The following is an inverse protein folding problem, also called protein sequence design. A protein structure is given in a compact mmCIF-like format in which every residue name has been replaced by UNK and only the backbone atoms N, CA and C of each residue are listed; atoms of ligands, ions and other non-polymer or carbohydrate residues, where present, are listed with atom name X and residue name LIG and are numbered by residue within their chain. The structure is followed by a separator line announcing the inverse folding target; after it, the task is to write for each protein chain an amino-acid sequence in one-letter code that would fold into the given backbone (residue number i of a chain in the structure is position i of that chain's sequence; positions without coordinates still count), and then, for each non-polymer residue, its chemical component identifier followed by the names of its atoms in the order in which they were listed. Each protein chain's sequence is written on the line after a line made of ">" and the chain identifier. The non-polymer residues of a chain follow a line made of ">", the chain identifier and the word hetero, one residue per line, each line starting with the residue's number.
data_IF_341973322227
#
_entry.id   IF_341973322227
#
_cell.length_a   1.000
_cell.length_b   1.000
_cell.length_c   1.000
_cell.angle_alpha   90.00
_cell.angle_beta   90.00
_cell.angle_gamma   90.00
#
_symmetry.space_group_name_H-M   'P 1'
#
loop_
_entity.id
_entity.type
_entity.pdbx_description
1 polymer ?
#
# COMPACT_ATOMS: atom_id res chain seq x y z
N UNK A 1 2.15 34.11 -13.44
CA UNK A 1 1.14 34.58 -12.65
C UNK A 1 0.26 33.56 -12.54
N UNK A 2 -0.18 33.26 -11.22
CA UNK A 2 -1.06 32.37 -10.62
C UNK A 2 -2.55 31.69 -11.27
N UNK A 3 -3.02 32.86 -11.79
CA UNK A 3 -4.53 32.76 -12.81
C UNK A 3 -4.72 31.92 -14.09
N UNK A 4 -3.19 31.75 -14.37
CA UNK A 4 -3.20 30.97 -16.05
C UNK A 4 -3.64 29.48 -15.92
N UNK A 5 -3.35 28.96 -14.86
CA UNK A 5 -3.71 27.66 -14.43
C UNK A 5 -5.25 27.01 -14.01
N UNK A 6 -6.04 27.97 -13.58
CA UNK A 6 -7.54 28.06 -13.45
C UNK A 6 -8.42 27.78 -14.48
N UNK A 7 -7.79 28.82 -16.28
CA UNK A 7 -8.30 29.01 -17.28
C UNK A 7 -8.07 27.89 -17.98
N UNK A 8 -7.59 26.97 -18.53
CA UNK A 8 -7.28 25.46 -18.77
C UNK A 8 -9.25 25.34 -18.50
N UNK A 9 -9.23 24.09 -20.25
CA UNK A 9 -10.47 23.03 -20.24
C UNK A 9 -10.11 22.40 -19.25
N UNK A 10 -11.58 22.39 -18.83
CA UNK A 10 -11.47 21.28 -17.39
C UNK A 10 -11.82 19.37 -18.41
N UNK A 11 -11.18 18.70 -17.98
CA UNK A 11 -11.33 17.42 -18.45
C UNK A 11 -12.89 16.97 -18.82
N UNK A 12 -13.30 16.35 -19.39
CA UNK A 12 -14.76 15.49 -19.68
C UNK A 12 -15.03 15.10 -17.94
N UNK A 13 -16.67 15.21 -17.84
CA UNK A 13 -16.73 14.68 -16.39
C UNK A 13 -16.87 13.20 -16.75
N UNK A 14 -16.38 12.74 -15.69
CA UNK A 14 -16.28 11.09 -15.73
C UNK A 14 -17.74 10.81 -15.13
N UNK A 15 -18.08 9.00 -14.93
CA UNK A 15 -19.17 8.82 -14.67
C UNK A 15 -19.39 10.15 -13.55
N UNK A 16 -20.78 10.07 -13.00
CA UNK A 16 -22.10 10.42 -11.98
C UNK A 16 -20.86 9.46 -10.43
N UNK A 17 -20.84 9.99 -9.61
CA UNK A 17 -20.44 9.50 -8.63
C UNK A 17 -21.88 9.11 -7.58
N UNK A 18 -22.20 7.86 -7.27
CA UNK A 18 -23.00 7.18 -5.75
C UNK A 18 -23.08 8.35 -5.13
N UNK A 19 -23.68 8.87 -4.39
CA UNK A 19 -24.21 9.52 -3.15
C UNK A 19 -23.98 8.70 -2.75
N UNK A 20 -23.34 9.29 -1.15
CA UNK A 20 -23.30 8.86 0.24
C UNK A 20 -24.27 7.82 0.77
N UNK A 21 -24.37 6.75 1.65
CA UNK A 21 -25.77 6.05 1.70
C UNK A 21 -26.36 5.33 1.14
N UNK A 22 -26.23 5.76 -0.36
CA UNK A 22 -27.03 5.28 -1.04
C UNK A 22 -26.58 3.76 -1.44
N UNK A 23 -27.96 2.52 -1.39
CA UNK A 23 -27.71 1.45 -1.29
C UNK A 23 -27.63 0.49 -3.12
N UNK A 24 -27.09 -0.27 -2.44
CA UNK A 24 -26.59 -1.13 -4.07
C UNK A 24 -25.14 -0.82 -4.57
N UNK A 25 -24.93 -1.15 -5.97
CA UNK A 25 -23.83 -0.01 -6.21
C UNK A 25 -23.35 0.75 -6.37
N UNK A 26 -21.88 0.79 -6.31
CA UNK A 26 -20.96 2.07 -6.12
C UNK A 26 -20.21 2.52 -7.56
N UNK A 27 -20.26 3.41 -7.68
CA UNK A 27 -19.87 3.75 -9.30
C UNK A 27 -18.74 5.39 -8.20
N UNK A 28 -17.39 4.74 -8.48
CA UNK A 28 -16.42 5.60 -8.04
C UNK A 28 -16.13 6.28 -9.44
N UNK A 29 -16.30 7.94 -9.01
CA UNK A 29 -15.78 8.89 -10.13
C UNK A 29 -14.51 9.84 -9.76
N UNK A 30 -14.15 10.76 -10.69
CA UNK A 30 -12.80 11.12 -10.65
C UNK A 30 -12.72 12.12 -9.40
N UNK A 31 -11.59 11.88 -8.51
CA UNK A 31 -11.46 13.12 -7.46
C UNK A 31 -10.95 14.33 -8.13
N UNK A 32 -11.49 15.85 -8.04
CA UNK A 32 -11.12 16.38 -8.21
C UNK A 32 -11.35 17.39 -6.99
N UNK A 33 -10.31 17.61 -6.16
CA UNK A 33 -10.84 18.78 -4.55
C UNK A 33 -9.60 18.15 -4.06
N UNK A 34 -9.53 19.17 -3.19
CA UNK A 34 -8.49 19.23 -1.96
C UNK A 34 -9.15 18.16 -0.84
N UNK A 35 -7.80 17.45 -0.88
CA UNK A 35 -8.45 16.58 0.81
C UNK A 35 -7.98 17.23 1.58
N UNK A 36 -8.68 16.55 2.67
CA UNK A 36 -8.37 16.88 4.16
C UNK A 36 -6.93 15.94 4.75
N UNK A 37 -5.81 16.73 4.90
CA UNK A 37 -5.22 15.69 5.63
C UNK A 37 -3.94 15.11 4.41
N UNK A 38 -2.55 15.32 4.74
CA UNK A 38 -1.68 14.27 3.84
C UNK A 38 -0.83 12.99 4.45
N UNK A 39 -0.89 12.69 5.42
CA UNK A 39 -0.43 11.71 5.99
C UNK A 39 -1.30 10.56 7.19
N UNK A 40 -1.22 9.28 7.05
CA UNK A 40 -1.92 8.22 7.72
C UNK A 40 -0.42 7.47 8.23
N UNK A 41 -0.62 7.98 9.68
CA UNK A 41 0.19 7.70 10.81
C UNK A 41 -0.87 6.32 11.43
N UNK A 42 -0.08 5.03 11.44
CA UNK A 42 -0.44 4.08 12.06
C UNK A 42 0.15 3.06 12.43
N UNK A 43 0.15 2.50 14.23
CA UNK A 43 0.87 1.88 14.64
C UNK A 43 -0.09 0.38 14.80
N UNK A 44 0.52 -0.46 13.92
CA UNK A 44 -0.77 -1.90 13.81
C UNK A 44 0.03 -2.79 15.00
N UNK A 45 -0.93 -2.72 15.79
CA UNK A 45 -1.16 -4.24 16.91
C UNK A 45 -2.08 -5.04 17.08
N UNK A 46 -1.97 -6.16 18.03
CA UNK A 46 -2.76 -6.99 18.34
C UNK A 46 -4.06 -6.07 18.79
N UNK A 47 -5.83 -6.83 19.03
CA UNK A 47 -6.28 -5.09 19.77
C UNK A 47 -6.11 -5.96 20.55
N UNK A 48 -6.42 -4.35 21.65
CA UNK A 48 -6.08 -4.55 23.07
C UNK A 48 -4.59 -4.64 23.57
N UNK A 49 -3.66 -4.77 22.53
CA UNK A 49 -1.88 -4.54 22.91
C UNK A 49 -1.59 -3.62 22.62
N UNK A 50 -0.03 -3.23 23.11
CA UNK A 50 0.55 -2.47 22.16
C UNK A 50 1.64 -3.16 21.56
N UNK A 51 1.56 -4.37 21.46
CA UNK A 51 2.44 -5.37 20.46
C UNK A 51 1.51 -6.17 19.35
N UNK A 52 2.49 -6.64 18.45
CA UNK A 52 1.88 -7.16 17.07
C UNK A 52 2.15 -8.34 17.47
N UNK A 53 1.75 -9.48 18.28
CA UNK A 53 2.23 -10.95 18.35
C UNK A 53 2.61 -11.67 17.25
N UNK A 54 3.50 -12.12 17.17
CA UNK A 54 4.23 -13.13 16.00
C UNK A 54 3.29 -14.25 15.83
N UNK A 55 2.09 -14.59 16.60
CA UNK A 55 1.07 -15.56 17.22
C UNK A 55 0.17 -15.12 16.56
N UNK A 56 -0.08 -13.68 15.85
CA UNK A 56 -1.19 -13.20 15.12
C UNK A 56 -0.80 -13.71 13.50
N UNK A 57 0.12 -13.71 12.90
CA UNK A 57 0.60 -13.90 11.50
C UNK A 57 0.15 -15.42 11.10
N UNK A 58 -0.30 -15.53 10.06
CA UNK A 58 -0.06 -14.55 8.90
C UNK A 58 -1.59 -13.18 8.99
N UNK A 59 -0.88 -12.25 8.90
CA UNK A 59 -2.05 -10.86 8.93
C UNK A 59 -1.80 -9.89 7.91
N UNK A 60 -2.80 -8.78 7.44
CA UNK A 60 -2.73 -8.33 6.84
C UNK A 60 -3.50 -6.87 6.91
N UNK A 61 -2.88 -5.90 6.66
CA UNK A 61 -3.54 -4.40 6.81
C UNK A 61 -3.96 -3.72 5.03
N UNK A 62 -5.06 -3.17 4.92
CA UNK A 62 -5.82 -2.73 3.65
C UNK A 62 -4.64 -1.35 3.61
N UNK A 63 -4.02 -1.13 2.49
CA UNK A 63 -3.89 0.22 2.27
C UNK A 63 -4.57 1.01 1.06
N UNK A 64 -5.56 1.93 1.69
CA UNK A 64 -6.56 3.01 0.66
C UNK A 64 -7.78 1.83 0.40
N UNK A 65 -8.18 1.21 1.85
CA UNK A 65 -9.03 0.88 1.47
C UNK A 65 -10.27 1.22 1.37
N UNK A 66 -11.70 1.29 0.48
CA UNK A 66 -12.79 1.98 -0.09
C UNK A 66 -13.78 1.53 0.20
N UNK A 67 -15.37 2.42 0.71
CA UNK A 67 -16.41 1.43 0.94
C UNK A 67 -16.90 0.31 0.22
N UNK A 68 -16.89 -0.05 -0.64
CA UNK A 68 -17.25 -0.95 -1.61
C UNK A 68 -15.97 -2.06 -1.32
N UNK A 69 -14.99 -1.90 -0.94
CA UNK A 69 -14.08 -2.91 -0.57
C UNK A 69 -13.62 -2.60 0.27
N UNK A 70 -13.51 -3.26 1.62
CA UNK A 70 -12.73 -2.94 3.37
C UNK A 70 -11.79 -3.95 3.45
N UNK A 71 -11.76 -5.08 2.83
CA UNK A 71 -10.97 -6.30 2.52
C UNK A 71 -11.37 -6.65 4.23
N UNK A 72 -12.43 -7.29 4.12
CA UNK A 72 -12.99 -7.74 5.85
C UNK A 72 -12.74 -7.09 7.41
N UNK A 73 -12.61 -5.79 6.91
CA UNK A 73 -11.41 -4.99 8.19
C UNK A 73 -12.82 -4.47 8.14
N UNK A 74 -13.64 -3.63 7.78
CA UNK A 74 -15.03 -3.21 8.19
C UNK A 74 -14.16 -1.45 7.90
N UNK A 75 -12.87 -0.88 7.76
CA UNK A 75 -12.13 0.06 7.56
C UNK A 75 -12.44 0.88 6.74
N UNK A 76 -12.59 1.74 6.52
CA UNK A 76 -12.78 2.60 4.91
C UNK A 76 -11.18 3.77 5.07
N UNK A 77 -10.63 4.09 3.68
CA UNK A 77 -9.30 4.96 4.06
C UNK A 77 -9.70 5.81 2.89
N UNK A 78 -10.63 6.75 3.43
CA UNK A 78 -11.31 7.87 2.31
C UNK A 78 -11.11 9.02 2.76
N UNK A 79 -10.12 10.13 2.09
CA UNK A 79 -10.09 11.11 2.95
C UNK A 79 -11.39 11.82 3.25
N UNK A 80 -11.97 12.89 3.38
CA UNK A 80 -13.21 13.79 3.36
C UNK A 80 -12.46 15.14 2.41
N UNK A 81 -13.20 15.68 1.61
CA UNK A 81 -12.47 16.73 0.59
C UNK A 81 -13.17 18.20 1.37
N UNK A 82 -12.32 19.02 1.37
CA UNK A 82 -12.55 20.39 1.85
C UNK A 82 -13.12 21.66 1.05
N UNK A 83 -12.75 21.20 -0.76
CA UNK A 83 -13.35 22.18 -1.87
C UNK A 83 -13.37 20.99 -2.57
N UNK A 84 -14.48 20.85 -3.89
CA UNK A 84 -14.16 20.11 -4.65
C UNK A 84 -15.37 20.42 -5.85
N UNK A 85 -15.14 20.32 -7.13
CA UNK A 85 -15.79 20.32 -8.39
C UNK A 85 -17.32 19.68 -8.18
N UNK A 86 -18.12 20.60 -9.09
CA UNK A 86 -19.55 19.01 -8.52
C UNK A 86 -19.61 18.20 -9.27
N UNK A 87 -20.34 17.07 -9.27
CA UNK A 87 -20.14 15.96 -10.05
C UNK A 87 -19.09 15.33 -9.79
N UNK A 88 -18.45 15.88 -9.21
CA UNK A 88 -16.73 14.50 -9.07
C UNK A 88 -17.04 13.90 -7.63
N UNK A 89 -15.97 12.94 -7.29
CA UNK A 89 -16.23 12.37 -6.21
C UNK A 89 -16.42 12.70 -5.00
N UNK A 90 -17.57 11.70 -3.87
CA UNK A 90 -17.92 12.81 -2.62
C UNK A 90 -15.99 12.81 -2.01
N UNK A 91 -15.47 11.78 -1.95
CA UNK A 91 -14.18 11.76 -1.15
C UNK A 91 -13.04 11.47 -1.82
N UNK A 92 -11.55 11.45 -0.72
CA UNK A 92 -10.24 11.62 -1.82
C UNK A 92 -10.66 9.69 -1.95
N UNK A 93 -11.42 9.10 -2.51
CA UNK A 93 -11.10 7.89 -3.35
C UNK A 93 -9.59 7.51 -3.25
N UNK A 94 -9.41 6.17 -2.91
CA UNK A 94 -7.90 6.42 -3.57
C UNK A 94 -6.62 7.01 -2.48
N UNK A 95 -6.77 7.99 -1.24
CA UNK A 95 -5.80 8.73 -0.47
C UNK A 95 -4.86 9.09 -1.68
N UNK A 96 -4.84 9.67 -2.78
CA UNK A 96 -3.60 9.58 -3.89
C UNK A 96 -2.68 11.22 -3.19
N UNK A 97 -1.46 10.52 -2.84
CA UNK A 97 -0.41 11.51 -2.37
C UNK A 97 -0.40 11.75 -0.79
N UNK A 98 -1.18 10.98 -0.34
CA UNK A 98 -1.43 10.72 0.85
C UNK A 98 0.44 9.98 1.27
N UNK A 99 0.76 10.18 2.32
CA UNK A 99 2.22 9.39 2.97
C UNK A 99 1.15 8.61 4.21
N UNK A 100 2.04 7.17 3.95
CA UNK A 100 1.39 6.41 5.27
C UNK A 100 2.63 5.78 5.62
N UNK A 101 2.54 6.17 6.79
CA UNK A 101 4.15 5.69 7.96
C UNK A 101 3.41 4.61 8.89
N UNK A 102 3.52 3.37 8.87
CA UNK A 102 2.79 2.36 9.49
C UNK A 102 3.69 1.91 10.26
N UNK A 103 3.85 1.74 11.23
CA UNK A 103 4.90 0.80 12.45
C UNK A 103 4.63 -0.17 13.03
N UNK A 104 4.94 -1.65 13.12
CA UNK A 104 4.56 -2.63 13.38
C UNK A 104 5.89 -2.93 14.93
N UNK A 105 5.30 -3.09 15.72
CA UNK A 105 5.96 -2.69 16.96
C UNK A 105 5.72 -4.93 17.40
N UNK A 106 6.46 -5.93 16.56
CA UNK A 106 6.68 -7.12 16.56
C UNK A 106 7.15 -7.29 18.17
N UNK A 107 6.05 -8.02 18.76
CA UNK A 107 6.79 -9.49 19.87
C UNK A 107 6.68 -11.07 18.89
N UNK A 108 8.09 -11.25 19.85
CA UNK A 108 7.90 -12.96 19.69
C UNK A 108 7.60 -13.70 21.27
N UNK A 109 6.22 -13.78 20.64
CA UNK A 109 5.73 -14.32 22.16
C UNK A 109 5.82 -15.85 22.58
N UNK A 110 6.59 -16.29 21.36
CA UNK A 110 6.19 -18.21 20.95
C UNK A 110 7.94 -18.41 21.66
N UNK A 111 8.50 -19.59 22.16
CA UNK A 111 9.48 -20.48 23.24
C UNK A 111 10.40 -20.80 21.62
N UNK A 112 10.25 -20.76 20.70
CA UNK A 112 11.01 -20.43 19.14
C UNK A 112 11.56 -19.46 18.56
N UNK A 113 12.44 -18.95 17.86
CA UNK A 113 13.03 -18.24 16.54
C UNK A 113 11.94 -18.58 15.84
N UNK A 114 11.82 -17.17 15.50
CA UNK A 114 10.18 -17.18 14.30
C UNK A 114 11.16 -16.23 12.76
N UNK A 115 10.88 -16.40 11.99
CA UNK A 115 11.39 -15.96 10.75
C UNK A 115 9.91 -15.39 10.06
N UNK A 116 9.66 -13.79 9.68
CA UNK A 116 8.23 -13.59 9.11
C UNK A 116 9.02 -13.11 7.79
N UNK A 117 8.04 -12.97 6.81
CA UNK A 117 7.94 -11.97 5.41
C UNK A 117 6.94 -10.85 5.37
N UNK A 118 7.68 -9.85 5.17
CA UNK A 118 7.00 -8.73 4.53
C UNK A 118 6.73 -8.59 3.20
N UNK A 119 5.46 -8.33 2.51
CA UNK A 119 5.01 -8.12 1.23
C UNK A 119 3.72 -6.98 1.47
N UNK A 120 3.85 -6.42 0.27
CA UNK A 120 2.87 -5.41 -0.74
C UNK A 120 1.93 -5.91 -1.20
N UNK A 121 0.84 -5.85 -1.22
CA UNK A 121 -0.03 -6.76 -2.10
C UNK A 121 -0.92 -6.05 -3.01
N UNK A 122 -1.06 -6.69 -4.39
CA UNK A 122 -2.52 -6.10 -5.18
C UNK A 122 -3.32 -7.09 -5.59
N UNK A 123 -4.60 -7.65 -4.47
CA UNK A 123 -5.44 -8.74 -4.89
C UNK A 123 -6.54 -7.80 -5.58
N UNK A 124 -7.33 -8.67 -5.60
CA UNK A 124 -8.93 -8.72 -6.78
C UNK A 124 -9.81 -7.30 -5.52
N UNK A 125 -10.31 -6.45 -5.83
CA UNK A 125 -11.62 -5.45 -5.27
C UNK A 125 -12.44 -6.36 -5.16
N UNK A 126 -12.55 -7.70 -4.26
CA UNK A 126 -13.27 -8.23 -3.90
C UNK A 126 -13.16 -8.13 -2.58
N UNK A 127 -14.72 -8.59 -1.60
CA UNK A 127 -14.46 -8.84 -0.12
C UNK A 127 -13.73 -10.35 -0.45
N UNK A 128 -12.68 -10.63 0.96
CA UNK A 128 -12.29 -11.84 0.45
C UNK A 128 -13.22 -12.72 1.31
N UNK A 129 -13.00 -13.72 0.97
CA UNK A 129 -13.96 -15.04 1.66
C UNK A 129 -13.60 -15.22 2.60
N UNK A 130 -13.60 -15.82 4.09
CA UNK A 130 -13.61 -15.76 5.53
C UNK A 130 -11.82 -14.83 5.43
N UNK A 131 -11.35 -13.21 5.24
CA UNK A 131 -10.76 -12.59 5.14
C UNK A 131 -9.46 -12.89 4.54
N UNK A 132 -9.28 -13.84 4.25
CA UNK A 132 -8.33 -14.25 3.31
C UNK A 132 -8.01 -13.26 1.97
N UNK A 133 -7.11 -13.05 1.86
CA UNK A 133 -6.80 -11.97 0.28
C UNK A 133 -6.94 -13.15 -0.80
N UNK A 134 -7.69 -12.44 -1.86
CA UNK A 134 -7.65 -13.55 -3.53
C UNK A 134 -6.57 -12.46 -3.98
N UNK A 135 -5.53 -13.61 -4.17
CA UNK A 135 -4.77 -13.01 -5.42
C UNK A 135 -4.49 -14.31 -6.65
N UNK A 136 -4.76 -13.67 -7.41
CA UNK A 136 -4.87 -14.55 -8.95
C UNK A 136 -3.31 -14.37 -9.41
N UNK A 137 -3.12 -15.51 -10.11
CA UNK A 137 -1.53 -15.65 -11.11
C UNK A 137 -1.43 -15.09 -11.42
N UNK A 138 0.04 -14.27 -11.90
CA UNK A 138 0.04 -12.84 -12.60
C UNK A 138 -0.28 -13.00 -13.99
N UNK A 139 -0.55 -11.99 -14.34
CA UNK A 139 -1.29 -12.13 -15.60
C UNK A 139 -0.28 -10.65 -16.29
N UNK A 140 0.55 -10.83 -17.50
CA UNK A 140 1.34 -9.53 -17.91
C UNK A 140 0.15 -8.82 -18.52
N UNK A 141 -1.45 -9.18 -18.74
CA UNK A 141 -2.01 -8.53 -19.07
C UNK A 141 -3.08 -7.43 -18.54
N UNK A 142 -2.69 -7.69 -17.30
CA UNK A 142 -3.81 -7.37 -16.14
C UNK A 142 -3.21 -5.96 -15.79
N UNK A 143 -4.30 -4.80 -15.75
CA UNK A 143 -3.53 -3.56 -15.34
C UNK A 143 -2.82 -2.95 -14.65
N UNK A 144 -1.72 -2.17 -14.31
CA UNK A 144 -1.19 -1.59 -13.60
C UNK A 144 -2.03 -1.17 -12.74
N UNK A 145 -1.56 -1.73 -11.01
CA UNK A 145 -3.02 -0.61 -9.94
C UNK A 145 -2.13 -0.06 -8.92
N UNK A 146 -0.57 -0.34 -8.67
CA UNK A 146 0.17 -0.08 -8.28
C UNK A 146 1.98 0.34 -8.87
N UNK A 147 2.51 1.27 -8.70
CA UNK A 147 3.40 1.92 -9.49
C UNK A 147 4.07 2.67 -8.03
N UNK A 148 5.11 2.60 -7.49
CA UNK A 148 5.84 3.26 -6.38
C UNK A 148 6.76 2.56 -5.67
N UNK A 149 7.60 3.75 -5.04
CA UNK A 149 8.57 3.39 -3.64
C UNK A 149 7.79 3.00 -2.79
N UNK A 150 8.50 2.06 -2.13
CA UNK A 150 8.08 1.30 -0.86
C UNK A 150 9.64 1.44 0.24
N UNK A 151 9.74 2.30 1.11
CA UNK A 151 10.31 2.34 2.25
C UNK A 151 10.35 1.30 3.13
N UNK A 152 11.27 0.41 3.77
CA UNK A 152 10.94 -0.53 4.30
C UNK A 152 12.20 -0.16 5.57
N UNK A 153 12.30 -0.10 6.71
CA UNK A 153 13.38 -0.30 8.00
C UNK A 153 13.21 -1.48 8.94
N UNK A 154 14.19 -1.89 9.59
CA UNK A 154 13.91 -2.83 10.39
C UNK A 154 13.69 -4.64 9.69
N UNK A 155 14.60 -4.83 8.56
CA UNK A 155 14.80 -5.64 7.76
C UNK A 155 15.87 -6.91 8.17
N UNK A 156 15.85 -7.81 8.19
CA UNK A 156 17.30 -8.69 8.54
C UNK A 156 18.56 -8.16 7.66
N UNK A 157 19.37 -8.20 7.60
CA UNK A 157 20.63 -7.54 7.24
C UNK A 157 20.86 -6.38 6.98
N UNK A 158 20.30 -5.51 7.26
CA UNK A 158 19.94 -3.95 7.12
C UNK A 158 19.31 -3.34 8.22
N UNK A 159 21.34 -1.96 8.46
CA UNK A 159 20.74 -1.49 9.73
C UNK A 159 19.83 -0.25 9.54
N UNK A 160 19.49 0.08 7.76
CA UNK A 160 18.97 1.04 7.57
C UNK A 160 17.55 1.14 6.58
N UNK A 161 17.20 2.21 6.06
CA UNK A 161 15.93 1.93 5.57
C UNK A 161 16.38 1.66 3.87
N UNK A 162 15.71 0.25 3.53
CA UNK A 162 15.81 0.14 2.64
C UNK A 162 14.63 0.51 1.17
N UNK A 163 14.56 1.04 -0.30
CA UNK A 163 13.76 1.22 -1.09
C UNK A 163 13.47 0.54 -1.82
N UNK A 164 12.40 0.33 -1.91
CA UNK A 164 11.72 -1.00 -3.08
C UNK A 164 11.18 -0.42 -4.52
N UNK A 165 11.20 0.16 -5.46
CA UNK A 165 10.40 0.24 -6.81
C UNK A 165 9.58 -0.38 -6.77
N UNK A 166 8.59 -0.76 -6.50
CA UNK A 166 7.24 -1.47 -6.78
C UNK A 166 6.65 -1.51 -8.54
N UNK A 167 6.08 -2.44 -9.44
CA UNK A 167 5.18 -2.36 -10.18
C UNK A 167 4.24 -3.68 -9.97
N UNK A 168 3.32 -3.50 -9.95
CA UNK A 168 2.07 -4.34 -9.25
C UNK A 168 0.64 -4.31 -10.19
N UNK A 169 0.59 -5.65 -10.99
CA UNK A 169 -0.74 -5.54 -11.65
C UNK A 169 -1.84 -6.11 -11.09
N UNK A 170 -3.12 -6.28 -11.34
CA UNK A 170 -4.57 -6.71 -10.36
C UNK A 170 -4.40 -8.22 -10.08
N UNK A 171 -4.85 -8.63 -9.09
CA UNK A 171 -4.44 -9.68 -8.09
C UNK A 171 -3.43 -10.32 -8.02
N UNK A 172 -2.25 -9.44 -8.23
CA UNK A 172 -0.63 -10.06 -8.45
C UNK A 172 -0.42 -10.38 -6.61
N UNK A 173 0.50 -11.52 -6.51
CA UNK A 173 1.15 -11.31 -5.12
C UNK A 173 2.31 -10.57 -4.76
N UNK A 174 2.61 -10.00 -3.93
CA UNK A 174 3.53 -9.00 -3.75
C UNK A 174 4.85 -9.14 -3.97
N UNK A 175 5.69 -8.78 -4.40
CA UNK A 175 7.15 -9.17 -4.14
C UNK A 175 7.29 -9.56 -2.73
N UNK A 176 8.73 -10.34 -2.02
CA UNK A 176 9.08 -10.07 -0.87
C UNK A 176 9.92 -8.90 -0.53
N UNK A 177 9.71 -7.83 0.65
CA UNK A 177 10.35 -6.80 0.68
C UNK A 177 11.58 -7.27 1.88
N UNK A 178 11.68 -8.05 2.73
CA UNK A 178 12.89 -8.69 3.39
C UNK A 178 11.72 -10.02 4.09
N UNK A 179 12.89 -10.56 4.80
CA UNK A 179 12.76 -11.02 6.24
C UNK A 179 12.42 -10.69 7.82
N UNK A 180 11.96 -10.61 8.73
CA UNK A 180 12.08 -10.67 9.89
C UNK A 180 12.51 -11.70 10.79
N UNK A 181 13.42 -11.76 11.58
CA UNK A 181 13.93 -12.71 12.22
C UNK A 181 13.54 -12.24 13.59
N UNK A 182 12.80 -12.81 14.80
CA UNK A 182 12.96 -12.68 15.91
C UNK A 182 13.51 -13.86 17.03
N UNK A 183 14.30 -14.28 18.09
CA UNK A 183 14.45 -14.95 19.50
C UNK A 183 13.26 -14.96 20.10
N UNK A 184 12.99 -16.05 20.70
CA UNK A 184 12.42 -16.37 21.68
C UNK A 184 12.22 -14.74 22.83
N UNK A 185 11.69 -14.17 23.01
CA UNK A 185 10.59 -12.89 23.57
C UNK A 185 11.69 -11.77 22.86
N UNK A 186 12.09 -11.47 22.23
CA UNK A 186 12.34 -10.57 21.26
C UNK A 186 11.58 -9.42 20.73
N UNK A 187 11.63 -8.33 20.65
CA UNK A 187 10.88 -7.16 20.38
C UNK A 187 11.48 -6.35 19.06
N UNK A 188 10.70 -6.36 17.99
CA UNK A 188 11.19 -5.70 17.02
C UNK A 188 10.50 -4.28 16.12
N UNK A 189 10.77 -3.51 16.04
CA UNK A 189 10.62 -2.33 15.11
C UNK A 189 10.31 -2.18 13.91
N UNK A 190 9.27 -2.17 12.62
CA UNK A 190 9.22 -2.49 11.55
C UNK A 190 8.89 -1.29 11.09
N UNK A 191 9.15 -0.48 10.00
CA UNK A 191 8.78 0.88 9.67
C UNK A 191 8.44 0.55 8.12
N UNK A 192 7.08 0.80 7.78
CA UNK A 192 6.52 0.74 6.35
C UNK A 192 6.15 2.12 5.95
N UNK A 193 7.04 2.93 5.00
CA UNK A 193 6.66 4.33 4.44
C UNK A 193 5.99 4.05 2.91
N UNK A 194 4.99 4.91 2.53
CA UNK A 194 4.71 4.65 0.95
C UNK A 194 4.25 6.28 1.04
N UNK A 195 4.38 6.99 0.03
CA UNK A 195 3.04 7.91 -0.92
C UNK A 195 2.14 6.56 -1.87
N UNK A 196 0.78 7.14 -1.23
CA UNK A 196 0.02 6.06 -2.53
C UNK A 196 0.39 6.99 -3.73
N UNK A 197 0.05 6.42 -4.62
CA UNK A 197 0.33 6.65 -6.25
C UNK A 197 -0.62 7.17 -6.97
N UNK A 198 -0.26 8.56 -7.37
CA UNK A 198 -1.82 9.26 -8.20
C UNK A 198 -2.44 8.00 -8.91
N UNK A 199 -1.93 7.46 -9.94
CA UNK A 199 -2.06 6.44 -10.84
C UNK A 199 -1.83 4.90 -9.99
N UNK A 200 -2.35 4.87 -8.58
CA UNK A 200 -2.86 3.55 -8.14
C UNK A 200 -4.11 3.38 -8.36
N UNK A 201 -4.57 2.25 -8.25
CA UNK A 201 -6.23 1.70 -7.90
C UNK A 201 -6.14 0.80 -6.69
N UNK A 202 -6.97 1.05 -5.79
CA UNK A 202 -6.73 0.27 -4.72
C UNK A 202 -7.55 -0.85 -4.64
N UNK A 203 -7.47 -1.75 -4.22
CA UNK A 203 -7.03 -1.93 -2.50
C UNK A 203 -5.71 -2.50 -2.98
N UNK A 204 -4.83 -2.39 -1.90
CA UNK A 204 -3.38 -2.84 -1.45
C UNK A 204 -3.66 -3.05 -0.06
N UNK A 205 -2.59 -4.20 0.54
CA UNK A 205 -2.59 -4.37 1.39
C UNK A 205 -1.45 -5.07 1.70
N UNK A 206 -0.58 -4.36 2.94
CA UNK A 206 0.36 -4.82 3.55
C UNK A 206 0.38 -5.72 4.41
N UNK A 207 1.24 -7.60 4.06
CA UNK A 207 1.15 -8.60 4.79
C UNK A 207 2.34 -8.99 5.36
N UNK A 208 2.08 -9.28 6.64
CA UNK A 208 3.57 -9.91 7.27
C UNK A 208 2.71 -12.00 7.49
N UNK A 209 3.67 -12.65 7.00
CA UNK A 209 3.92 -13.93 6.24
C UNK A 209 4.74 -14.36 6.99
N UNK A 210 4.08 -15.78 7.42
CA UNK A 210 5.23 -16.71 7.64
C UNK A 210 6.02 -17.29 6.78
N UNK A 211 7.62 -17.59 7.14
CA UNK A 211 8.45 -17.74 6.21
C UNK A 211 8.17 -19.16 5.42
N UNK A 212 7.47 -20.17 6.00
CA UNK A 212 6.82 -20.97 5.55
C UNK A 212 5.29 -20.71 4.28
N UNK A 213 5.18 -19.53 4.52
CA UNK A 213 3.64 -19.52 3.61
C UNK A 213 3.79 -19.11 2.04
N UNK A 214 5.48 -18.38 1.59
CA UNK A 214 5.30 -18.19 0.58
C UNK A 214 6.77 -18.87 -0.40
N UNK A 215 6.26 -19.71 -0.84
CA UNK A 215 7.40 -20.46 -1.61
C UNK A 215 8.37 -19.16 -2.96
N UNK A 216 9.78 -18.07 -2.29
CA UNK A 216 9.83 -17.77 -3.43
C UNK A 216 9.72 -17.55 -4.78
N UNK A 217 8.66 -16.27 -5.32
CA UNK A 217 8.90 -16.85 -6.70
C UNK A 217 10.20 -16.45 -7.21
N UNK A 218 10.06 -17.29 -8.18
CA UNK A 218 11.43 -17.64 -9.67
C UNK A 218 11.48 -16.66 -10.26
N UNK A 219 10.51 -15.40 -10.37
CA UNK A 219 11.28 -14.53 -11.31
C UNK A 219 10.86 -13.11 -10.72
N UNK A 220 11.57 -13.08 -8.88
CA UNK A 220 11.71 -12.02 -8.15
C UNK A 220 13.19 -12.10 -8.55
N UNK A 221 13.82 -11.17 -9.14
CA UNK A 221 14.81 -10.93 -9.77
C UNK A 221 16.00 -10.71 -8.87
N UNK A 222 16.81 -11.75 -8.38
CA UNK A 222 18.13 -11.58 -7.79
C UNK A 222 18.38 -10.31 -7.07
N UNK A 223 17.81 -9.14 -6.02
CA UNK A 223 18.25 -8.01 -5.46
C UNK A 223 19.56 -7.90 -5.62
N UNK A 224 20.95 -8.45 -5.64
CA UNK A 224 22.15 -8.80 -5.62
C UNK A 224 22.75 -7.57 -6.79
N UNK A 225 22.19 -6.39 -7.11
CA UNK A 225 22.63 -5.45 -8.00
C UNK A 225 21.70 -4.92 -8.53
N UNK A 226 21.73 -3.32 -7.98
CA UNK A 226 21.40 -2.24 -9.05
C UNK A 226 22.72 -1.40 -9.20
N UNK A 227 23.83 -1.37 -9.99
CA UNK A 227 24.65 -0.62 -9.94
C UNK A 227 24.71 1.14 -10.22
N UNK A 228 24.31 1.77 -8.94
CA UNK A 228 23.55 2.95 -9.00
C UNK A 228 24.93 4.12 -9.34
N UNK A 229 25.97 3.78 -10.85
CA UNK A 229 26.33 4.32 -11.45
C UNK A 229 26.26 4.53 -12.54
N UNK A 230 25.15 4.45 -13.18
CA UNK A 230 24.61 4.53 -14.66
C UNK A 230 23.26 5.08 -15.07
N UNK A 231 22.84 5.79 -14.00
CA UNK A 231 21.47 6.46 -14.14
C UNK A 231 21.57 7.69 -13.64
N UNK A 232 22.48 9.01 -13.68
CA UNK A 232 22.17 10.42 -13.57
C UNK A 232 23.33 11.21 -13.96
N UNK A 233 24.26 11.49 -15.11
CA UNK A 233 24.89 12.54 -15.52
C UNK A 233 25.21 12.40 -16.70
N UNK A 234 25.55 12.75 -18.22
CA UNK A 234 25.55 14.39 -17.80
C UNK A 234 24.07 15.49 -18.50
N UNK A 235 24.18 16.15 -17.37
CA UNK A 235 23.31 17.47 -18.14
C UNK A 235 23.72 18.75 -17.40
N UNK A 236 24.94 18.50 -16.94
CA UNK A 236 26.11 19.58 -16.38
C UNK A 236 27.05 19.67 -17.24
N UNK A 237 27.52 19.60 -18.50
CA UNK A 237 28.60 20.35 -19.14
C UNK A 237 27.65 21.28 -20.32
N UNK A 238 27.27 22.70 -20.41
CA UNK A 238 27.24 23.31 -21.20
C UNK A 238 26.56 24.52 -20.81
N UNK A 239 27.76 25.36 -20.91
CA UNK A 239 27.82 27.06 -20.75
C UNK A 239 27.07 27.88 -21.45
#
# INVERSE_FOLDING_TARGET
>A
GLLGLLDGPLSPKGHQPTPPGHAGGIVYSQVSGVQRGARWLARLTDPGSDALSVGSVPVGWPVSALVGGTMATGQVQTAPLVAFYPGTAWAAHGNYGVEYHLTLPLLNDTPEPVTLQLALESPQEREPPGGVVSLAAASPNAPVRFRGPVAVQGLDGSPGERVFHLVQRRGQPGPLLGAITLAPGEDRTVVVRLVYPADATPPQVLSLLSAHTLAPDPHAGDPRRIDVDALIAPLLEGS
#
